data_IF_792326029852
#
_entry.id   IF_792326029852
#
_cell.length_a   1.000
_cell.length_b   1.000
_cell.length_c   1.000
_cell.angle_alpha   90.00
_cell.angle_beta   90.00
_cell.angle_gamma   90.00
#
_symmetry.space_group_name_H-M   'P 1'
#
loop_
_entity.id
_entity.type
_entity.pdbx_description
1 polymer ?
#
# COMPACT_ATOMS: atom_id res chain seq x y z
N UNK A 1 7.24 30.96 11.17
CA UNK A 1 7.09 29.79 10.92
C UNK A 1 7.11 29.02 11.63
N UNK A 2 6.13 29.35 12.73
CA UNK A 2 6.41 29.19 14.51
C UNK A 2 6.35 27.98 15.31
N UNK A 3 5.14 27.28 14.50
CA UNK A 3 4.49 26.17 15.45
C UNK A 3 5.28 24.77 14.27
N UNK A 4 5.77 23.75 14.74
CA UNK A 4 6.05 22.37 14.14
C UNK A 4 5.09 21.08 14.97
N UNK A 5 3.83 21.21 14.34
CA UNK A 5 2.78 20.29 14.64
C UNK A 5 2.33 19.09 13.69
N UNK A 6 1.51 18.14 14.18
CA UNK A 6 1.31 17.21 13.21
C UNK A 6 0.27 17.59 12.26
N UNK A 7 -0.42 18.46 12.55
CA UNK A 7 -1.50 18.97 11.59
C UNK A 7 -0.76 19.53 10.57
N UNK A 8 0.06 20.46 10.93
CA UNK A 8 0.67 20.76 9.50
C UNK A 8 1.16 20.30 8.63
N UNK A 9 2.11 19.23 9.75
CA UNK A 9 2.55 17.52 8.86
C UNK A 9 1.43 16.94 7.90
N UNK A 10 0.11 16.72 8.71
CA UNK A 10 -1.03 16.16 7.76
C UNK A 10 -1.48 16.63 6.74
N UNK A 11 -2.08 18.41 6.58
CA UNK A 11 -2.09 19.34 5.57
C UNK A 11 -0.94 19.60 4.11
N UNK A 12 0.52 19.16 4.79
CA UNK A 12 1.06 18.87 3.31
C UNK A 12 1.09 17.58 2.58
N UNK A 13 0.72 16.90 3.24
CA UNK A 13 0.59 15.56 3.02
C UNK A 13 -0.93 15.79 2.20
N UNK A 14 -1.76 16.18 2.82
CA UNK A 14 -3.00 16.36 1.62
C UNK A 14 -2.63 17.26 0.76
N UNK A 15 -2.12 18.34 0.72
CA UNK A 15 -1.93 18.83 -0.36
C UNK A 15 -0.98 17.99 -1.47
N UNK A 16 0.12 17.99 -0.79
CA UNK A 16 1.49 16.79 -1.80
C UNK A 16 0.05 15.17 -2.76
N UNK A 17 -0.75 15.12 -2.12
CA UNK A 17 -1.70 13.87 -2.82
C UNK A 17 -2.48 14.90 -3.55
N UNK A 18 -3.15 15.98 -3.40
CA UNK A 18 -3.93 16.10 -4.31
C UNK A 18 -3.23 16.71 -5.93
N UNK A 19 -2.05 17.91 -5.39
CA UNK A 19 -1.00 17.67 -6.74
C UNK A 19 -0.83 16.73 -7.23
N UNK A 20 -0.58 15.28 -6.46
CA UNK A 20 -0.35 14.55 -6.87
C UNK A 20 -1.53 13.62 -8.08
N UNK A 21 -2.92 13.77 -7.54
CA UNK A 21 -4.20 13.58 -8.18
C UNK A 21 -4.10 14.77 -9.55
N UNK A 22 -3.83 15.73 -9.63
CA UNK A 22 -3.42 16.89 -10.78
C UNK A 22 -2.62 16.44 -11.54
N UNK A 23 -1.89 15.52 -11.49
CA UNK A 23 -0.19 15.33 -12.28
C UNK A 23 0.64 16.16 -12.00
N UNK A 24 0.48 17.21 -10.88
CA UNK A 24 1.91 18.01 -10.94
C UNK A 24 2.65 17.41 -9.95
N UNK A 25 3.42 16.67 -10.53
CA UNK A 25 4.35 15.63 -9.79
C UNK A 25 5.58 16.53 -9.45
N UNK A 26 6.05 17.30 -9.86
CA UNK A 26 6.70 18.44 -8.95
C UNK A 26 6.20 19.06 -7.83
N UNK A 27 5.09 19.32 -8.14
CA UNK A 27 4.59 20.00 -6.38
C UNK A 27 4.28 19.13 -5.63
N UNK A 28 3.95 17.89 -6.10
CA UNK A 28 2.97 16.90 -5.12
C UNK A 28 4.46 16.68 -4.25
N UNK A 29 5.66 16.48 -4.97
CA UNK A 29 7.15 15.98 -4.17
C UNK A 29 7.55 17.27 -3.20
N UNK A 30 7.54 18.17 -3.75
CA UNK A 30 8.01 19.51 -2.72
C UNK A 30 7.09 19.47 -1.01
N UNK A 31 5.83 19.52 -1.94
CA UNK A 31 4.96 19.30 -0.17
C UNK A 31 5.15 18.12 0.33
N UNK A 32 5.48 17.19 -0.28
CA UNK A 32 5.13 15.40 0.41
C UNK A 32 6.97 16.13 1.00
N UNK A 33 8.02 16.70 0.64
CA UNK A 33 9.77 16.85 1.23
C UNK A 33 9.49 17.77 1.84
N UNK A 34 8.50 18.96 2.05
CA UNK A 34 8.07 19.58 3.73
C UNK A 34 7.50 18.84 4.98
N UNK A 35 6.64 18.14 4.34
CA UNK A 35 5.88 17.10 5.50
C UNK A 35 7.43 16.40 5.99
N UNK A 36 7.51 15.62 5.37
CA UNK A 36 8.78 14.73 5.88
C UNK A 36 10.17 15.05 6.32
N UNK A 37 10.35 16.89 6.44
CA UNK A 37 11.22 17.21 7.24
C UNK A 37 10.90 17.73 8.23
N UNK A 38 9.38 18.40 8.07
CA UNK A 38 8.94 18.50 9.61
C UNK A 38 8.35 17.44 9.93
N UNK A 39 8.12 16.05 9.79
CA UNK A 39 8.23 14.94 10.51
C UNK A 39 9.57 14.64 11.19
N UNK A 40 10.26 14.53 10.33
CA UNK A 40 12.16 14.40 10.92
C UNK A 40 12.27 14.86 11.58
N UNK A 41 11.67 16.69 11.91
CA UNK A 41 12.60 17.48 12.75
C UNK A 41 11.57 17.12 14.21
N UNK A 42 10.36 16.31 14.04
CA UNK A 42 9.89 16.03 15.05
C UNK A 42 10.07 14.79 15.57
N UNK A 43 11.24 13.90 14.65
CA UNK A 43 11.70 12.81 15.51
C UNK A 43 10.40 11.25 15.29
N UNK A 44 9.31 11.83 14.31
CA UNK A 44 8.05 10.89 14.73
C UNK A 44 8.54 9.38 14.48
N UNK A 45 9.50 8.88 13.70
CA UNK A 45 10.02 8.30 13.48
C UNK A 45 10.85 7.14 14.25
N UNK A 46 10.98 8.01 15.74
CA UNK A 46 11.70 7.42 16.99
C UNK A 46 10.41 7.56 18.15
N UNK A 47 9.56 8.37 17.74
CA UNK A 47 8.04 8.65 18.68
C UNK A 47 7.94 7.43 20.16
N UNK A 48 8.35 6.26 19.62
CA UNK A 48 7.16 5.12 20.61
C UNK A 48 8.76 4.79 21.26
N UNK A 49 10.27 4.79 20.98
CA UNK A 49 11.25 4.57 22.00
C UNK A 49 11.17 5.66 22.79
N UNK A 50 11.18 7.26 22.23
CA UNK A 50 11.04 8.38 23.05
C UNK A 50 10.23 8.46 24.57
N UNK A 51 9.24 7.76 24.28
CA UNK A 51 7.64 7.77 25.34
C UNK A 51 8.15 6.79 26.15
N UNK A 52 8.69 5.60 25.75
CA UNK A 52 9.27 4.66 26.64
C UNK A 52 9.88 4.67 27.49
N UNK A 53 11.05 5.76 27.39
CA UNK A 53 12.15 6.16 28.04
C UNK A 53 11.64 6.97 29.34
N UNK A 54 10.72 8.34 28.82
CA UNK A 54 9.98 8.71 29.06
C UNK A 54 9.31 8.21 30.61
N UNK A 55 8.30 7.33 30.16
CA UNK A 55 7.64 5.66 30.66
C UNK A 55 8.37 5.39 31.82
N UNK A 56 9.60 4.90 31.78
CA UNK A 56 10.73 3.93 32.69
C UNK A 56 11.39 5.27 33.12
N UNK A 57 11.56 6.97 33.13
CA UNK A 57 11.71 7.36 34.14
C UNK A 57 11.20 7.89 35.04
N UNK A 58 9.90 8.21 34.92
CA UNK A 58 8.45 8.96 35.33
C UNK A 58 8.22 8.39 36.97
N UNK A 59 8.36 8.98 38.23
CA UNK A 59 7.65 8.36 39.15
C UNK A 59 6.45 8.18 39.51
N UNK A 60 6.24 6.63 40.11
CA UNK A 60 5.22 5.71 40.26
C UNK A 60 3.71 6.97 40.54
N UNK A 61 4.13 8.02 40.87
CA UNK A 61 2.51 8.87 41.32
C UNK A 61 1.92 9.27 39.79
N UNK A 62 2.29 9.60 38.65
CA UNK A 62 2.38 9.88 37.48
C UNK A 62 1.75 9.08 36.50
N UNK A 63 2.48 7.34 36.87
CA UNK A 63 2.24 6.41 35.73
C UNK A 63 0.82 6.02 34.98
N UNK A 64 -0.22 6.99 36.03
CA UNK A 64 -1.54 6.61 35.89
C UNK A 64 -1.95 7.48 34.93
N UNK A 65 -1.63 8.78 34.94
CA UNK A 65 -2.17 9.84 33.54
C UNK A 65 -1.39 9.59 32.79
N UNK A 66 -0.19 9.21 32.55
CA UNK A 66 0.84 8.54 31.36
C UNK A 66 -0.04 7.22 30.63
N UNK A 67 -1.33 6.92 31.19
CA UNK A 67 -1.54 5.68 30.63
C UNK A 67 -3.56 6.10 29.92
N UNK A 68 -3.21 7.47 29.75
CA UNK A 68 -5.20 7.94 29.72
C UNK A 68 -5.01 7.65 28.35
N UNK A 69 -6.37 7.20 27.63
CA UNK A 69 -6.79 7.03 26.50
C UNK A 69 -6.16 8.59 25.66
N UNK A 70 -5.98 9.25 25.93
CA UNK A 70 -5.53 10.48 25.34
C UNK A 70 -4.17 10.36 24.12
N UNK A 71 -3.38 9.78 25.44
CA UNK A 71 -2.16 10.02 25.43
C UNK A 71 -2.33 8.27 23.81
N UNK A 72 -2.93 7.61 24.29
CA UNK A 72 -3.02 6.31 23.44
C UNK A 72 -3.64 7.04 22.13
N UNK A 73 -4.55 7.94 22.05
CA UNK A 73 -4.76 7.99 20.76
C UNK A 73 -3.64 9.42 19.80
N UNK A 74 -2.91 10.20 21.04
CA UNK A 74 -1.72 11.34 20.32
C UNK A 74 -0.89 10.08 19.82
N UNK A 75 -0.48 9.25 20.61
CA UNK A 75 1.08 8.57 19.86
C UNK A 75 0.16 7.17 18.55
N UNK A 76 -1.22 7.02 18.55
CA UNK A 76 -1.32 6.43 17.02
C UNK A 76 -1.62 7.42 16.28
N UNK A 77 -1.79 8.72 16.43
CA UNK A 77 -2.06 9.97 15.69
C UNK A 77 -0.96 10.47 14.78
N UNK A 78 0.55 9.93 15.79
CA UNK A 78 2.02 10.68 15.52
C UNK A 78 2.37 9.13 14.13
N UNK A 79 2.28 8.00 14.55
CA UNK A 79 2.58 7.24 14.49
C UNK A 79 2.07 7.41 12.77
N UNK A 80 0.31 6.94 12.82
CA UNK A 80 0.19 7.04 11.31
C UNK A 80 0.38 8.60 10.93
N UNK A 81 0.29 9.69 11.10
CA UNK A 81 0.93 10.81 10.53
C UNK A 81 2.42 10.29 9.62
N UNK A 82 3.64 9.60 10.54
CA UNK A 82 4.81 9.46 10.08
C UNK A 82 4.70 8.06 9.05
N UNK A 83 4.13 7.15 9.02
CA UNK A 83 3.36 6.50 8.49
C UNK A 83 3.00 6.87 6.85
N UNK A 84 2.36 7.74 7.10
CA UNK A 84 1.50 8.59 5.37
C UNK A 84 2.61 9.04 4.75
N UNK A 85 3.89 9.39 5.33
CA UNK A 85 5.02 10.27 5.11
C UNK A 85 5.83 8.94 4.27
N UNK A 86 5.74 8.09 5.20
CA UNK A 86 6.63 6.97 4.19
C UNK A 86 6.35 6.29 3.06
N UNK A 87 4.78 5.88 3.25
CA UNK A 87 3.57 5.62 2.24
C UNK A 87 4.03 6.34 1.42
N UNK A 88 3.61 7.45 0.91
CA UNK A 88 3.75 8.68 -0.13
C UNK A 88 4.92 8.66 -0.57
N UNK A 89 6.35 8.63 0.13
CA UNK A 89 7.95 8.83 0.14
C UNK A 89 8.13 7.35 -1.44
N UNK A 90 6.99 6.70 -1.11
CA UNK A 90 7.15 5.14 -1.42
C UNK A 90 6.27 5.47 -3.06
N UNK A 91 5.04 6.06 -2.72
CA UNK A 91 4.06 5.60 -4.22
C UNK A 91 4.53 6.66 -4.84
N UNK A 92 4.84 7.64 -4.55
CA UNK A 92 5.33 8.91 -5.46
C UNK A 92 6.61 9.09 -5.90
N UNK A 93 7.30 8.17 -5.62
CA UNK A 93 8.93 8.10 -6.20
C UNK A 93 8.94 7.05 -7.42
N UNK A 94 7.79 5.97 -7.57
CA UNK A 94 7.52 5.17 -8.55
C UNK A 94 8.07 6.00 -10.05
N UNK A 95 8.96 5.68 -10.94
CA UNK A 95 8.98 6.12 -12.82
C UNK A 95 9.80 7.08 -12.47
N UNK A 96 10.44 7.55 -11.22
CA UNK A 96 11.17 9.07 -11.51
C UNK A 96 12.39 8.41 -10.91
N UNK A 97 13.73 9.42 -11.44
CA UNK A 97 14.79 9.43 -10.68
C UNK A 97 14.91 9.47 -9.53
N UNK A 98 13.89 9.91 -8.77
CA UNK A 98 13.91 10.70 -7.63
C UNK A 98 13.94 9.59 -6.34
N UNK A 99 15.43 9.91 -5.65
CA UNK A 99 15.84 8.87 -4.56
C UNK A 99 14.68 9.29 -3.24
N UNK A 100 13.88 7.74 -2.45
CA UNK A 100 13.60 7.82 -1.18
C UNK A 100 14.11 8.86 -0.75
N UNK A 101 13.34 9.40 0.56
CA UNK A 101 13.44 10.73 1.94
C UNK A 101 13.44 9.94 2.76
N UNK A 102 12.99 8.60 3.49
CA UNK A 102 13.03 7.95 4.46
C UNK A 102 13.44 6.47 4.17
N UNK A 103 14.53 6.33 4.58
CA UNK A 103 14.98 4.78 5.30
C UNK A 103 14.35 3.98 5.73
N UNK A 104 14.23 2.83 5.41
CA UNK A 104 13.40 1.80 5.92
C UNK A 104 13.57 1.60 7.62
N UNK A 105 15.33 1.60 8.08
CA UNK A 105 15.79 1.56 9.24
C UNK A 105 15.66 2.28 10.20
N UNK A 106 15.21 3.75 9.74
CA UNK A 106 14.92 4.85 10.54
C UNK A 106 13.57 4.61 10.96
N UNK A 107 12.79 4.42 10.64
CA UNK A 107 11.61 3.90 11.18
C UNK A 107 11.29 2.57 12.42
N UNK A 108 11.57 3.31 13.33
CA UNK A 108 11.29 2.66 15.15
C UNK A 108 10.57 2.64 15.76
N UNK A 109 9.46 2.53 14.77
CA UNK A 109 7.84 2.98 15.66
C UNK A 109 7.32 1.48 15.55
N UNK A 110 6.05 1.03 16.07
CA UNK A 110 5.60 0.14 15.67
C UNK A 110 4.66 0.43 14.58
N UNK A 111 3.90 -0.68 13.80
CA UNK A 111 3.13 -0.71 13.15
C UNK A 111 1.70 0.36 13.32
N UNK A 112 0.98 0.45 12.29
CA UNK A 112 -0.33 1.11 13.04
C UNK A 112 -1.67 0.43 13.43
N UNK A 113 -2.17 0.48 14.36
CA UNK A 113 -3.11 -0.40 15.13
C UNK A 113 -4.31 -0.24 14.28
N UNK A 114 -5.14 -1.30 14.49
CA UNK A 114 -6.38 -1.35 13.74
C UNK A 114 -7.41 -0.37 14.06
N UNK A 115 -8.22 -0.17 13.48
CA UNK A 115 -9.28 1.12 13.27
C UNK A 115 -10.06 0.88 14.99
N UNK A 116 -10.28 -0.32 15.38
CA UNK A 116 -11.00 -0.63 16.27
C UNK A 116 -10.04 -0.49 17.85
N UNK A 117 -9.26 -0.58 17.80
CA UNK A 117 -7.85 -0.40 18.79
C UNK A 117 -7.95 1.15 19.09
N UNK A 118 -7.83 1.87 17.93
CA UNK A 118 -7.64 3.20 17.63
C UNK A 118 -8.51 4.04 18.00
N UNK A 119 -10.23 3.57 17.61
CA UNK A 119 -11.15 4.27 18.34
C UNK A 119 -11.60 3.90 19.77
N UNK A 120 -11.30 2.98 20.36
CA UNK A 120 -11.40 2.52 21.71
C UNK A 120 -10.56 3.43 22.70
N UNK A 121 -9.09 3.30 22.19
CA UNK A 121 -7.85 4.13 22.82
C UNK A 121 -7.51 3.11 23.46
N UNK A 122 -7.36 1.45 22.55
CA UNK A 122 -6.60 0.26 23.37
C UNK A 122 -5.14 0.60 23.18
N UNK A 123 -3.81 0.61 24.39
CA UNK A 123 -2.82 0.32 24.61
C UNK A 123 -2.37 -1.38 23.71
N UNK A 124 -2.00 -1.45 22.47
CA UNK A 124 -1.95 -2.47 21.48
C UNK A 124 -0.12 -2.32 21.13
N UNK A 125 0.37 -3.87 20.65
CA UNK A 125 1.69 -3.66 20.76
C UNK A 125 1.59 -4.85 19.30
N UNK A 126 1.98 -3.95 17.93
CA UNK A 126 1.83 -4.62 16.69
C UNK A 126 3.06 -4.83 16.24
N UNK A 127 4.37 -4.42 16.89
CA UNK A 127 5.04 -4.92 15.84
C UNK A 127 5.64 -3.93 15.15
N UNK A 128 6.95 -4.44 14.48
CA UNK A 128 8.19 -3.00 14.09
C UNK A 128 8.15 -3.42 12.48
N UNK A 129 8.16 -2.51 10.87
CA UNK A 129 8.07 -2.51 9.78
C UNK A 129 9.53 -3.83 9.89
N UNK A 130 10.63 -3.63 10.09
CA UNK A 130 11.99 -4.30 9.95
C UNK A 130 12.51 -4.68 11.65
N UNK A 131 11.78 -5.84 12.48
CA UNK A 131 12.10 -6.43 13.53
C UNK A 131 13.83 -6.03 13.64
N UNK A 132 14.32 -6.07 14.67
CA UNK A 132 15.57 -6.61 14.69
C UNK A 132 15.74 -7.97 15.17
N UNK A 133 16.73 -8.68 14.91
CA UNK A 133 17.27 -9.99 14.96
C UNK A 133 18.12 -10.29 16.22
N UNK A 134 17.63 -10.81 16.98
CA UNK A 134 18.06 -11.31 18.09
C UNK A 134 17.50 -10.20 19.80
N UNK A 135 16.83 -9.57 19.16
CA UNK A 135 15.99 -8.87 20.26
C UNK A 135 14.88 -9.73 20.68
N UNK A 136 14.20 -9.84 22.04
CA UNK A 136 13.06 -10.16 22.50
C UNK A 136 12.15 -9.06 22.78
N UNK A 137 11.11 -9.30 21.26
CA UNK A 137 10.36 -8.29 21.25
C UNK A 137 8.88 -8.86 22.00
N UNK A 138 8.24 -8.05 22.85
CA UNK A 138 6.95 -8.45 23.15
C UNK A 138 6.43 -8.97 22.14
N UNK A 139 5.45 -9.75 22.63
CA UNK A 139 4.41 -10.93 21.84
C UNK A 139 3.25 -9.37 20.47
N UNK A 140 3.45 -9.74 19.63
CA UNK A 140 2.38 -9.02 18.89
C UNK A 140 0.87 -9.34 19.37
N UNK A 141 0.27 -8.15 19.96
CA UNK A 141 -1.24 -7.96 20.59
C UNK A 141 -2.44 -7.80 19.43
N UNK A 142 -1.95 -6.86 18.12
CA UNK A 142 -2.86 -5.94 17.52
C UNK A 142 -2.15 -6.30 15.88
N UNK A 143 -3.21 -6.12 15.15
CA UNK A 143 -2.68 -6.44 13.54
C UNK A 143 -3.64 -5.64 12.85
N UNK A 144 -3.67 -5.12 11.41
CA UNK A 144 -4.18 -4.37 10.99
C UNK A 144 -4.08 -4.11 9.48
N UNK A 145 -5.39 -3.91 8.79
CA UNK A 145 -4.64 -3.95 7.13
C UNK A 145 -4.10 -2.78 6.80
N UNK A 146 -3.97 -1.86 7.73
CA UNK A 146 -2.95 -0.85 7.38
C UNK A 146 -1.60 -0.83 7.85
N UNK A 147 -1.30 -1.61 8.46
CA UNK A 147 -0.07 -2.40 8.81
C UNK A 147 0.50 -3.18 7.73
N UNK A 148 -0.51 -4.34 7.78
CA UNK A 148 -0.05 -5.30 6.54
C UNK A 148 0.21 -4.56 5.05
N UNK A 149 -0.81 -3.10 4.69
CA UNK A 149 -0.89 -1.87 3.93
C UNK A 149 1.19 -1.98 3.83
N UNK A 150 0.91 -0.80 4.71
CA UNK A 150 2.82 -0.74 5.07
C UNK A 150 3.64 -1.91 4.44
N UNK A 151 3.37 -2.80 5.58
CA UNK A 151 4.84 -3.65 4.59
C UNK A 151 4.66 -4.11 3.14
N UNK A 152 4.00 -3.99 2.85
CA UNK A 152 3.35 -4.39 1.28
C UNK A 152 4.29 -2.75 0.27
N UNK A 153 3.94 -1.76 0.79
CA UNK A 153 4.62 -0.61 0.41
C UNK A 153 6.06 -0.58 0.42
N UNK A 154 6.43 -1.37 1.26
CA UNK A 154 7.88 -1.33 1.60
C UNK A 154 8.92 -2.91 0.09
N UNK A 155 7.64 -3.36 0.36
CA UNK A 155 8.20 -4.35 -0.83
C UNK A 155 7.63 -3.98 -2.59
N UNK A 156 6.77 -2.71 -2.60
CA UNK A 156 6.71 -1.87 -3.75
C UNK A 156 7.64 -0.77 -3.98
N UNK A 157 8.65 -0.49 -2.96
CA UNK A 157 9.56 0.73 -3.10
C UNK A 157 10.64 -0.19 -3.45
N UNK A 158 11.36 -1.15 -3.29
CA UNK A 158 11.95 -2.44 -3.95
C UNK A 158 11.72 -2.86 -5.23
N UNK A 159 10.16 -2.64 -5.72
CA UNK A 159 10.12 -3.30 -7.14
C UNK A 159 10.38 -1.83 -7.29
N UNK A 160 9.74 -0.78 -7.03
CA UNK A 160 9.92 0.43 -7.97
C UNK A 160 11.55 0.56 -8.41
N UNK A 161 12.40 0.29 -7.03
CA UNK A 161 13.65 0.64 -7.29
C UNK A 161 14.59 -0.20 -8.27
N UNK A 162 14.33 -1.34 -8.19
CA UNK A 162 14.73 -2.63 -9.11
C UNK A 162 14.37 -2.05 -10.71
N UNK A 163 12.95 -1.84 -10.79
CA UNK A 163 13.18 -1.37 -12.03
C UNK A 163 13.59 -0.12 -12.48
N UNK A 164 13.01 1.32 -12.16
CA UNK A 164 13.89 2.31 -12.06
C UNK A 164 15.77 2.26 -12.14
N UNK A 165 16.54 1.35 -11.93
CA UNK A 165 17.77 1.02 -12.38
C UNK A 165 18.28 0.24 -13.42
N UNK A 166 17.05 -0.05 -14.20
CA UNK A 166 17.04 -0.80 -15.34
C UNK A 166 16.53 -2.16 -15.63
N UNK A 167 15.62 -2.71 -14.44
CA UNK A 167 14.97 -3.67 -14.37
C UNK A 167 15.60 -5.17 -14.94
N UNK A 168 15.17 -5.83 -15.85
CA UNK A 168 15.70 -6.67 -16.75
C UNK A 168 16.87 -6.57 -17.37
N UNK A 169 16.81 -5.47 -17.77
CA UNK A 169 18.04 -5.42 -19.12
C UNK A 169 19.00 -5.25 -18.11
N UNK A 170 19.44 -4.89 -16.63
CA UNK A 170 20.60 -4.92 -16.10
C UNK A 170 21.11 -6.03 -15.21
N UNK A 171 19.72 -7.07 -15.44
CA UNK A 171 19.98 -8.72 -14.64
C UNK A 171 20.72 -9.34 -15.09
N UNK A 172 21.35 -10.20 -14.32
CA UNK A 172 22.93 -10.93 -15.18
C UNK A 172 22.03 -12.51 -15.28
N UNK A 173 21.19 -12.50 -13.88
CA UNK A 173 20.41 -14.31 -14.01
C UNK A 173 19.42 -14.08 -14.48
N UNK A 174 18.37 -15.24 -15.31
CA UNK A 174 17.19 -15.21 -15.53
C UNK A 174 16.06 -14.70 -14.40
N UNK A 175 14.83 -15.45 -14.52
CA UNK A 175 14.07 -14.51 -13.07
C UNK A 175 13.58 -15.65 -12.47
N UNK A 176 13.84 -16.87 -13.08
CA UNK A 176 13.75 -18.44 -12.08
C UNK A 176 15.11 -18.56 -10.89
N UNK A 177 16.23 -17.72 -11.34
CA UNK A 177 17.59 -18.23 -10.61
C UNK A 177 17.24 -17.54 -9.41
N UNK A 178 17.48 -18.40 -8.52
CA UNK A 178 17.43 -17.62 -6.90
C UNK A 178 18.47 -16.20 -6.48
N UNK A 179 19.88 -16.30 -7.73
CA UNK A 179 20.22 -15.12 -7.49
C UNK A 179 20.12 -14.15 -7.86
N UNK A 180 18.97 -13.64 -9.22
CA UNK A 180 18.08 -12.82 -9.61
C UNK A 180 17.52 -11.64 -8.72
N UNK A 181 17.58 -10.68 -9.12
CA UNK A 181 16.64 -9.57 -8.25
C UNK A 181 14.84 -9.81 -8.01
N UNK A 182 14.78 -10.40 -9.34
CA UNK A 182 13.20 -10.76 -10.00
C UNK A 182 12.98 -11.36 -9.14
N UNK A 183 13.45 -13.09 -8.75
CA UNK A 183 13.56 -14.02 -8.14
C UNK A 183 13.24 -13.66 -6.31
N UNK A 184 13.99 -12.84 -5.92
CA UNK A 184 13.80 -12.45 -4.63
C UNK A 184 12.75 -11.58 -3.97
N UNK A 185 12.56 -10.81 -5.28
CA UNK A 185 11.07 -9.91 -4.94
C UNK A 185 9.82 -10.33 -5.52
N UNK A 186 9.59 -11.40 -6.40
CA UNK A 186 8.73 -12.43 -6.44
C UNK A 186 8.64 -13.36 -5.24
N UNK A 187 9.32 -14.13 -4.33
CA UNK A 187 9.68 -14.54 -3.50
C UNK A 187 9.29 -14.13 -2.30
N UNK A 188 9.68 -12.59 -1.92
CA UNK A 188 8.39 -11.83 -1.20
C UNK A 188 7.35 -11.40 -0.95
N UNK A 189 6.78 -11.30 -2.53
CA UNK A 189 5.10 -11.22 -2.41
C UNK A 189 4.77 -12.14 -2.12
N UNK A 190 5.09 -13.09 -2.45
CA UNK A 190 4.35 -14.86 -2.38
C UNK A 190 4.61 -15.51 -0.83
N UNK A 191 5.59 -15.03 -0.12
CA UNK A 191 5.70 -14.73 1.61
C UNK A 191 5.17 -13.71 2.24
N UNK A 192 4.40 -12.67 2.13
CA UNK A 192 3.79 -12.30 1.60
C UNK A 192 2.33 -12.27 1.92
N UNK A 193 1.79 -13.24 0.67
CA UNK A 193 0.31 -13.23 0.70
C UNK A 193 0.56 -14.90 1.81
N UNK A 194 1.45 -15.57 1.82
CA UNK A 194 1.19 -16.73 3.02
C UNK A 194 1.08 -16.17 4.20
N UNK A 195 1.96 -15.04 4.18
CA UNK A 195 1.66 -14.66 6.07
C UNK A 195 0.84 -13.92 6.12
N UNK A 196 -0.49 -13.86 5.24
CA UNK A 196 -1.43 -12.58 5.62
C UNK A 196 -2.58 -13.48 6.24
N UNK A 197 -3.10 -13.15 7.15
CA UNK A 197 -4.51 -13.89 7.98
C UNK A 197 -5.29 -14.15 7.17
N UNK A 198 -6.03 -15.33 7.23
CA UNK A 198 -7.20 -15.54 6.34
C UNK A 198 -8.68 -14.19 6.36
N UNK A 199 -8.44 -13.56 7.73
CA UNK A 199 -9.74 -12.38 7.75
C UNK A 199 -9.37 -10.94 6.98
N UNK A 200 -8.00 -11.24 6.27
CA UNK A 200 -7.01 -9.94 5.49
C UNK A 200 -6.85 -10.75 3.96
N UNK A 201 -7.01 -11.95 3.54
CA UNK A 201 -7.28 -12.52 2.67
C UNK A 201 -8.20 -11.42 1.33
N UNK A 202 -7.99 -11.52 0.44
CA UNK A 202 -9.19 -11.28 -0.93
C UNK A 202 -10.45 -12.20 -1.24
N UNK A 203 -10.99 -11.47 -0.84
CA UNK A 203 -12.71 -12.04 -0.81
C UNK A 203 -13.97 -11.19 -0.76
N UNK A 204 -15.06 -11.52 -0.97
CA UNK A 204 -15.85 -10.66 -0.88
C UNK A 204 -16.62 -10.76 0.24
N UNK A 205 -16.12 -11.67 1.39
CA UNK A 205 -16.85 -11.54 2.58
C UNK A 205 -15.78 -10.79 3.48
N UNK A 206 -14.68 -10.90 2.89
CA UNK A 206 -13.53 -10.06 3.77
C UNK A 206 -13.75 -8.36 3.70
N UNK A 207 -14.19 -8.52 2.29
CA UNK A 207 -14.56 -6.58 2.14
C UNK A 207 -15.85 -6.54 2.52
N UNK A 208 -16.85 -6.90 2.87
CA UNK A 208 -17.78 -6.27 3.88
C UNK A 208 -17.43 -6.55 5.28
N UNK A 209 -16.55 -7.42 5.32
CA UNK A 209 -16.59 -7.48 7.26
C UNK A 209 -15.41 -6.24 7.18
N UNK A 210 -14.69 -5.48 6.46
CA UNK A 210 -13.84 -4.29 6.57
C UNK A 210 -14.41 -2.97 6.31
N UNK A 211 -15.39 -3.24 5.51
CA UNK A 211 -16.65 -2.15 5.05
C UNK A 211 -17.40 -1.65 6.41
N UNK A 212 -17.34 -2.77 7.28
CA UNK A 212 -18.38 -2.45 8.64
C UNK A 212 -18.09 -1.98 9.78
N UNK A 213 -16.13 -1.79 9.47
CA UNK A 213 -15.23 -1.58 10.31
C UNK A 213 -14.43 0.21 10.05
N UNK A 214 -14.83 0.94 8.62
CA UNK A 214 -13.95 1.96 8.12
C UNK A 214 -12.64 1.32 8.11
N UNK A 215 -12.71 -0.25 7.69
CA UNK A 215 -11.05 -0.26 7.35
C UNK A 215 -11.24 -0.72 5.77
N UNK A 216 -12.17 -0.35 4.85
CA UNK A 216 -12.20 -0.81 3.85
C UNK A 216 -11.20 0.19 2.54
N UNK A 217 -11.10 1.13 3.02
CA UNK A 217 -9.68 1.58 2.14
C UNK A 217 -8.20 1.19 2.38
N UNK A 218 -7.84 1.13 3.38
CA UNK A 218 -6.73 0.34 3.58
C UNK A 218 -6.95 -1.16 3.04
N UNK A 219 -7.56 -2.12 3.15
CA UNK A 219 -8.01 -3.43 2.80
C UNK A 219 -8.21 -3.32 0.58
N UNK A 220 -8.68 -1.79 0.65
CA UNK A 220 -8.86 -2.13 -0.63
C UNK A 220 -7.40 -1.37 -1.24
N UNK A 221 -7.04 -0.45 -0.31
CA UNK A 221 -5.44 -0.02 -1.46
C UNK A 221 -4.30 -1.14 -1.02
N UNK A 222 -4.82 -2.28 0.15
CA UNK A 222 -3.29 -3.34 0.18
C UNK A 222 -3.60 -4.42 -0.85
N UNK A 223 -5.06 -4.46 -1.83
CA UNK A 223 -4.97 -5.88 -2.26
C UNK A 223 -4.92 -4.74 -3.83
N UNK A 224 -5.19 -3.51 -3.96
CA UNK A 224 -5.11 -3.09 -5.34
C UNK A 224 -3.28 -2.63 -5.52
N UNK A 225 -2.53 -2.57 -4.29
CA UNK A 225 -0.74 -2.56 -4.33
C UNK A 225 -0.20 -4.07 -4.72
N UNK A 226 -1.26 -4.53 -4.07
CA UNK A 226 -0.17 -6.38 -4.30
C UNK A 226 -0.70 -6.98 -5.52
N UNK A 227 -2.08 -6.59 -6.17
CA UNK A 227 -2.14 -7.00 -7.77
C UNK A 227 -1.19 -5.79 -8.55
N UNK A 228 -0.88 -4.68 -8.39
CA UNK A 228 0.20 -3.68 -8.82
C UNK A 228 1.38 -4.24 -9.18
N UNK A 229 1.73 -4.72 -7.61
CA UNK A 229 3.14 -5.10 -7.17
C UNK A 229 3.37 -6.79 -8.56
N UNK A 230 2.39 -7.36 -8.19
CA UNK A 230 2.66 -9.02 -8.99
C UNK A 230 2.51 -8.21 -10.98
N UNK A 231 1.83 -7.59 -10.97
CA UNK A 231 1.73 -6.94 -12.62
C UNK A 231 2.97 -6.09 -12.72
N UNK A 232 3.11 -5.76 -12.11
CA UNK A 232 4.43 -4.71 -12.69
C UNK A 232 5.69 -5.31 -12.60
N UNK A 233 6.22 -5.97 -11.35
CA UNK A 233 6.98 -6.83 -11.63
C UNK A 233 7.48 -7.86 -13.00
N UNK A 234 6.02 -8.75 -12.80
CA UNK A 234 6.04 -9.55 -14.29
C UNK A 234 6.05 -8.89 -15.03
N UNK A 235 5.54 -7.28 -15.32
CA UNK A 235 6.02 -6.59 -17.17
C UNK A 235 7.26 -6.89 -17.40
N UNK A 236 8.23 -6.69 -16.46
CA UNK A 236 9.46 -6.93 -17.23
C UNK A 236 10.00 -8.15 -18.00
N UNK A 237 9.43 -9.09 -17.94
CA UNK A 237 9.53 -10.47 -19.17
C UNK A 237 8.03 -10.60 -19.03
N UNK A 238 6.92 -9.82 -19.21
CA UNK A 238 6.15 -10.03 -20.58
C UNK A 238 6.17 -9.62 -21.97
N UNK A 239 5.91 -10.14 -22.83
CA UNK A 239 5.97 -8.89 -23.96
C UNK A 239 4.88 -7.95 -24.15
N UNK A 240 5.71 -6.92 -25.09
CA UNK A 240 5.33 -5.50 -25.04
C UNK A 240 3.87 -5.65 -25.61
N UNK A 241 4.14 -6.19 -26.98
CA UNK A 241 2.57 -6.47 -27.56
C UNK A 241 2.85 -7.77 -27.95
N UNK A 242 1.20 -8.65 -27.32
CA UNK A 242 1.34 -9.91 -27.55
C UNK A 242 1.38 -10.22 -28.85
N UNK A 243 1.39 -9.79 -29.92
CA UNK A 243 1.25 -9.75 -31.35
C UNK A 243 1.61 -11.26 -31.64
N UNK A 244 0.51 -12.74 -32.00
CA UNK A 244 0.58 -13.58 -32.77
C UNK A 244 1.56 -15.12 -31.53
N UNK A 245 1.52 -14.21 -30.71
CA UNK A 245 1.77 -15.50 -29.28
C UNK A 245 0.76 -16.29 -29.55
N UNK A 246 1.13 -17.94 -29.80
CA UNK A 246 -0.35 -18.45 -29.08
C UNK A 246 -0.16 -19.14 -28.25
N UNK A 247 1.03 -18.69 -27.27
CA UNK A 247 0.88 -19.08 -25.67
C UNK A 247 1.61 -17.98 -25.11
N UNK A 248 2.06 -17.92 -23.85
CA UNK A 248 2.50 -16.89 -23.04
C UNK A 248 3.92 -16.86 -23.37
N UNK A 249 4.77 -16.46 -23.75
CA UNK A 249 6.03 -16.49 -23.87
C UNK A 249 7.00 -15.34 -23.22
N UNK A 250 8.60 -15.35 -22.92
CA UNK A 250 9.07 -14.23 -22.41
C UNK A 250 9.27 -13.33 -23.65
N UNK A 251 10.37 -12.30 -23.17
CA UNK A 251 10.02 -10.90 -24.21
C UNK A 251 11.49 -11.83 -25.26
N UNK A 252 11.14 -11.82 -26.84
CA UNK A 252 11.63 -11.97 -27.92
C UNK A 252 12.72 -10.87 -27.72
N UNK A 253 13.81 -11.24 -27.28
CA UNK A 253 15.43 -10.45 -27.54
C UNK A 253 16.39 -11.26 -28.13
N UNK A 254 17.17 -10.64 -28.98
CA UNK A 254 18.12 -11.03 -29.49
C UNK A 254 19.10 -11.31 -28.61
N UNK A 255 19.78 -10.54 -27.33
CA UNK A 255 20.83 -10.56 -26.79
C UNK A 255 20.68 -11.05 -24.78
N UNK A 256 19.65 -11.54 -25.08
CA UNK A 256 18.96 -12.66 -23.81
C UNK A 256 18.95 -13.76 -24.02
N UNK A 257 19.55 -14.89 -24.91
CA UNK A 257 19.18 -16.28 -25.36
C UNK A 257 19.08 -17.65 -24.24
N UNK A 258 19.04 -16.91 -22.92
CA UNK A 258 19.12 -17.59 -21.97
C UNK A 258 17.85 -17.83 -21.32
N UNK A 259 16.87 -16.74 -22.14
CA UNK A 259 15.44 -16.95 -21.37
C UNK A 259 14.42 -18.13 -22.41
N UNK A 260 15.19 -18.14 -23.38
CA UNK A 260 14.89 -19.03 -24.06
C UNK A 260 14.35 -20.64 -23.58
N UNK A 261 15.55 -20.89 -22.60
CA UNK A 261 15.27 -22.15 -21.43
C UNK A 261 15.00 -21.82 -20.37
N UNK A 262 13.60 -21.09 -20.39
CA UNK A 262 12.52 -21.24 -19.48
C UNK A 262 12.30 -22.97 -18.55
N UNK A 263 12.09 -23.03 -17.03
CA UNK A 263 11.58 -23.98 -16.88
C UNK A 263 9.93 -24.33 -17.54
N UNK A 264 9.56 -25.29 -17.53
CA UNK A 264 8.36 -25.73 -17.65
C UNK A 264 7.21 -24.87 -17.33
N UNK A 265 6.47 -24.35 -18.02
CA UNK A 265 5.33 -23.92 -17.25
C UNK A 265 5.61 -22.43 -16.78
N UNK A 266 6.97 -21.94 -16.64
CA UNK A 266 7.43 -20.95 -15.96
C UNK A 266 6.57 -19.20 -16.79
N UNK A 267 6.22 -19.20 -17.98
CA UNK A 267 5.57 -18.24 -18.93
C UNK A 267 4.01 -17.95 -18.70
N UNK A 268 3.95 -19.49 -18.34
CA UNK A 268 2.33 -19.59 -18.16
C UNK A 268 1.72 -19.20 -16.49
N UNK A 269 2.40 -19.62 -15.86
CA UNK A 269 2.05 -19.39 -14.68
C UNK A 269 2.34 -17.85 -14.49
N UNK A 270 3.83 -17.17 -15.13
CA UNK A 270 3.95 -15.29 -14.90
C UNK A 270 2.55 -15.09 -15.60
N UNK A 271 2.05 -15.22 -16.50
CA UNK A 271 0.86 -14.44 -17.07
C UNK A 271 -0.52 -14.87 -16.23
N UNK A 272 -0.36 -16.01 -15.51
CA UNK A 272 -1.69 -16.74 -14.84
C UNK A 272 -1.47 -15.58 -13.38
N UNK A 273 -0.56 -15.45 -13.17
CA UNK A 273 -0.48 -14.07 -11.70
C UNK A 273 -0.70 -13.09 -12.50
N UNK A 274 -0.46 -11.98 -13.13
CA UNK A 274 -0.96 -11.09 -13.86
C UNK A 274 -2.21 -10.82 -14.51
N UNK A 275 -2.56 -12.25 -14.64
CA UNK A 275 -3.95 -12.30 -14.94
C UNK A 275 -5.13 -12.41 -14.19
N UNK A 276 -4.52 -12.98 -13.14
CA UNK A 276 -5.50 -13.23 -11.82
C UNK A 276 -5.02 -11.34 -11.07
N UNK A 277 -4.21 -10.99 -11.24
CA UNK A 277 -3.63 -9.81 -10.37
C UNK A 277 -4.79 -8.58 -10.96
N UNK A 278 -4.81 -8.41 -12.23
CA UNK A 278 -5.95 -7.97 -13.09
C UNK A 278 -7.72 -8.32 -12.61
N UNK A 279 -7.62 -9.60 -12.56
CA UNK A 279 -8.57 -10.16 -11.82
C UNK A 279 -9.36 -9.67 -10.84
N UNK A 280 -8.57 -9.57 -9.79
CA UNK A 280 -8.76 -9.15 -8.65
C UNK A 280 -9.11 -7.50 -8.33
N UNK A 281 -8.12 -6.08 -9.24
CA UNK A 281 -8.45 -5.15 -9.03
C UNK A 281 -9.88 -5.01 -9.69
N UNK A 282 -10.35 -5.56 -10.87
CA UNK A 282 -11.94 -5.69 -11.82
C UNK A 282 -12.55 -5.90 -10.41
N UNK A 283 -12.58 -7.02 -9.64
CA UNK A 283 -13.38 -8.03 -8.76
C UNK A 283 -13.91 -6.99 -7.26
N UNK A 284 -12.79 -6.14 -7.00
CA UNK A 284 -12.44 -4.98 -5.72
C UNK A 284 -13.55 -3.74 -6.58
N UNK A 285 -13.25 -3.59 -7.71
CA UNK A 285 -14.02 -2.31 -8.44
C UNK A 285 -15.62 -3.07 -8.11
N UNK A 286 -16.02 -3.95 -8.32
CA UNK A 286 -17.40 -4.59 -8.54
C UNK A 286 -17.46 -4.96 -7.23
N UNK A 287 -17.34 -4.92 -6.25
CA UNK A 287 -17.61 -5.24 -4.57
C UNK A 287 -17.90 -3.52 -4.12
N UNK A 288 -17.62 -2.64 -4.40
CA UNK A 288 -17.50 -1.32 -4.18
C UNK A 288 -18.96 -0.50 -5.05
N UNK A 289 -19.00 -1.19 -6.13
CA UNK A 289 -20.19 -1.17 -7.16
C UNK A 289 -21.50 -1.38 -6.28
N UNK A 290 -21.96 -2.87 -6.16
CA UNK A 290 -22.78 -3.68 -5.13
C UNK A 290 -22.64 -3.26 -4.25
N UNK A 291 -21.75 -2.34 -3.15
CA UNK A 291 -22.54 -1.73 -2.03
C UNK A 291 -23.25 -0.40 -2.64
N UNK A 292 -22.62 0.55 -3.22
CA UNK A 292 -23.61 1.91 -3.75
C UNK A 292 -24.97 1.51 -4.33
N UNK A 293 -24.50 0.54 -4.89
CA UNK A 293 -26.12 0.14 -5.79
C UNK A 293 -27.14 -0.15 -4.40
N UNK A 294 -26.87 -0.87 -3.38
CA UNK A 294 -27.55 -1.42 -2.54
C UNK A 294 -27.81 -0.22 -1.16
N UNK A 295 -26.94 0.77 -1.22
CA UNK A 295 -27.44 2.03 -0.52
C UNK A 295 -28.20 2.65 -1.03
N UNK A 296 -28.31 3.11 -2.64
CA UNK A 296 -28.90 3.53 -3.13
C UNK A 296 -30.42 3.15 -3.00
N UNK A 297 -30.53 1.93 -3.52
CA UNK A 297 -32.10 1.25 -3.06
C UNK A 297 -32.41 1.44 -1.49
N UNK A 298 -31.53 1.13 -0.69
CA UNK A 298 -32.34 1.56 0.65
C UNK A 298 -32.89 3.05 1.11
N UNK A 299 -32.11 4.15 0.21
CA UNK A 299 -32.06 5.73 0.66
C UNK A 299 -33.67 5.82 -0.36
N UNK A 300 -34.13 4.80 -1.52
CA UNK A 300 -35.04 4.88 -2.04
C UNK A 300 -36.31 4.99 -1.68
N UNK A 301 -36.91 6.37 -1.71
CA UNK A 301 -38.32 6.49 -0.24
C UNK A 301 -39.39 4.96 -0.97
N UNK A 302 -40.19 4.66 0.05
CA UNK A 302 -41.07 3.63 -0.18
C UNK A 302 -42.42 4.38 -0.05
N UNK A 303 -42.51 4.91 -1.84
CA UNK A 303 -43.98 5.55 -2.41
C UNK A 303 -44.48 4.52 -2.79
N UNK A 304 -45.36 3.74 -2.09
CA UNK A 304 -46.36 2.44 -2.46
C UNK A 304 -47.33 3.19 -4.30
N UNK A 305 -47.48 3.02 -5.01
CA UNK A 305 -48.74 3.18 -5.85
C UNK A 305 -48.14 4.26 -7.48
N UNK A 306 -47.54 3.96 -8.23
CA UNK A 306 -47.44 4.79 -9.58
C UNK A 306 -46.38 3.66 -10.53
N UNK A 307 -46.94 3.60 -11.87
CA UNK A 307 -46.72 2.63 -12.92
C UNK A 307 -45.31 3.21 -12.89
N UNK A 308 -44.52 2.22 -14.16
CA UNK A 308 -42.96 2.40 -14.08
C UNK A 308 -42.94 3.21 -15.85
N UNK A 309 -42.28 4.53 -15.82
CA UNK A 309 -41.98 4.99 -17.42
C UNK A 309 -40.34 4.73 -17.00
N UNK A 310 -39.91 4.28 -18.08
CA UNK A 310 -38.16 3.81 -18.00
C UNK A 310 -37.70 5.09 -18.28
N UNK A 311 -37.13 5.90 -17.94
CA UNK A 311 -35.58 6.72 -17.88
C UNK A 311 -34.97 5.67 -18.32
N UNK A 312 -34.07 5.14 -19.87
CA UNK A 312 -32.73 5.02 -19.93
C UNK A 312 -32.01 6.16 -19.58
N UNK A 313 -30.79 6.06 -18.94
CA UNK A 313 -29.89 6.98 -18.74
C UNK A 313 -28.86 6.80 -20.38
N UNK A 314 -28.98 7.88 -21.04
CA UNK A 314 -28.16 8.11 -22.31
C UNK A 314 -26.60 7.91 -21.24
N UNK A 315 -26.04 7.60 -21.48
CA UNK A 315 -24.41 7.06 -21.14
C UNK A 315 -23.58 7.74 -22.90
N UNK A 316 -23.30 9.17 -22.65
CA UNK A 316 -23.25 9.92 -24.07
C UNK A 316 -21.38 9.26 -23.72
N UNK A 317 -21.12 8.78 -25.27
CA UNK A 317 -19.54 8.27 -25.02
C UNK A 317 -19.04 9.84 -25.05
N UNK A 318 -17.44 9.46 -24.84
CA UNK A 318 -16.40 10.65 -24.69
C UNK A 318 -15.62 10.19 -26.39
N UNK A 319 -16.04 11.11 -26.98
CA UNK A 319 -15.57 11.74 -28.69
C UNK A 319 -13.83 11.31 -28.06
N UNK A 320 -13.48 10.47 -29.25
CA UNK A 320 -12.02 10.65 -29.22
C UNK A 320 -11.24 11.49 -30.31
N UNK A 321 -11.07 12.28 -29.73
CA UNK A 321 -10.14 13.66 -30.74
C UNK A 321 -8.70 14.09 -29.61
N UNK A 322 -8.07 13.41 -29.77
CA UNK A 322 -6.49 14.21 -29.28
C UNK A 322 -5.31 13.44 -29.39
N UNK A 323 -4.50 13.36 -30.46
CA UNK A 323 -3.39 12.57 -30.80
C UNK A 323 -2.96 13.61 -32.02
N UNK A 324 -2.26 14.26 -31.25
CA UNK A 324 -1.33 15.34 -32.84
C UNK A 324 0.03 15.61 -31.51
#
# INVERSE_FOLDING_TARGET
>A
MDSLTVERIQSFLMLGLFEWSQENNSSAWMYLGIAIRMAKLMRLEQDDRRMAILENQAPDTKRFEKKSPEIVIIRETRRRTMYSCFIMDRLMSCGSERPLSIAVESMLIQLPCSEMAFDLSLQVYTGLLQPREGSSQPQISDDSTLSRFVKLVEIWGEISRYISMGGRSREVHPPWNPKSTFYKLREKIIAFDKDLPDTFTLSRQNYYRHDNHQATNAYVSLHMLASVCQIVLNREYLPFLPLRCREPQGPSIVNQTILNFAPDRFWEESAEDVFQSSRNIIDLHKYKLYVGVSENQKLAPTNAGGTPEAQLFNVKEPTLAAWD
#
